data_IF_078039977924
#
_entry.id   IF_078039977924
#
_cell.length_a   1.000
_cell.length_b   1.000
_cell.length_c   1.000
_cell.angle_alpha   90.00
_cell.angle_beta   90.00
_cell.angle_gamma   90.00
#
_symmetry.space_group_name_H-M   'P 1'
#
loop_
_entity.id
_entity.type
_entity.pdbx_description
1 polymer ?
#
# COMPACT_ATOMS: atom_id res chain seq x y z
N UNK A 1 -75.82 -20.75 -69.67
CA UNK A 1 -76.34 -20.07 -68.98
C UNK A 1 -76.41 -20.42 -67.46
N UNK A 2 -75.12 -19.66 -66.85
CA UNK A 2 -74.86 -18.77 -66.32
C UNK A 2 -74.45 -18.06 -64.94
N UNK A 3 -73.77 -17.36 -64.63
CA UNK A 3 -73.15 -17.38 -63.02
C UNK A 3 -71.92 -16.87 -62.48
N UNK A 4 -71.30 -16.16 -62.81
CA UNK A 4 -70.07 -15.62 -62.28
C UNK A 4 -70.50 -15.42 -60.41
N UNK A 5 -69.28 -15.79 -59.67
CA UNK A 5 -69.57 -14.99 -58.54
C UNK A 5 -68.08 -15.43 -58.02
N UNK A 6 -67.16 -14.69 -58.03
CA UNK A 6 -66.22 -13.91 -57.37
C UNK A 6 -65.10 -13.95 -56.39
N UNK A 7 -63.86 -13.13 -56.36
CA UNK A 7 -63.09 -13.17 -55.36
C UNK A 7 -63.28 -13.60 -54.37
N UNK A 8 -62.29 -13.88 -53.42
CA UNK A 8 -62.11 -13.73 -52.06
C UNK A 8 -60.59 -14.16 -51.57
N UNK A 9 -59.85 -13.42 -52.10
CA UNK A 9 -57.70 -14.33 -51.44
C UNK A 9 -58.60 -13.49 -50.17
N UNK A 10 -58.16 -15.11 -48.95
CA UNK A 10 -57.92 -14.58 -47.76
C UNK A 10 -56.22 -14.59 -47.52
N UNK A 11 -56.12 -13.55 -47.11
CA UNK A 11 -54.96 -12.89 -46.94
C UNK A 11 -54.62 -13.80 -45.30
N UNK A 12 -53.64 -14.65 -44.94
CA UNK A 12 -53.11 -15.12 -44.29
C UNK A 12 -52.05 -14.48 -43.12
N UNK A 13 -52.30 -14.01 -42.06
CA UNK A 13 -51.46 -12.82 -41.77
C UNK A 13 -50.42 -13.79 -40.62
N UNK A 14 -49.43 -13.81 -40.69
CA UNK A 14 -47.99 -14.69 -40.19
C UNK A 14 -47.91 -13.28 -38.42
N UNK A 15 -48.60 -14.01 -37.43
CA UNK A 15 -48.27 -13.44 -36.54
C UNK A 15 -46.33 -13.90 -36.01
N UNK A 16 -45.70 -12.60 -36.07
CA UNK A 16 -44.45 -13.11 -35.09
C UNK A 16 -44.44 -12.43 -34.30
N UNK A 17 -44.15 -13.72 -33.06
CA UNK A 17 -44.45 -13.67 -31.15
C UNK A 17 -43.03 -13.17 -31.33
N UNK A 18 -42.72 -11.78 -30.94
CA UNK A 18 -41.40 -11.13 -30.02
C UNK A 18 -41.21 -12.12 -29.03
N UNK A 19 -40.69 -12.74 -28.93
CA UNK A 19 -40.14 -13.02 -27.63
C UNK A 19 -38.98 -12.41 -26.71
N UNK A 20 -39.34 -11.43 -26.30
CA UNK A 20 -38.41 -10.78 -25.40
C UNK A 20 -38.05 -11.73 -24.44
N UNK A 21 -36.81 -12.74 -24.59
CA UNK A 21 -35.81 -12.80 -23.76
C UNK A 21 -35.33 -11.63 -22.51
N UNK A 22 -35.80 -12.01 -21.49
CA UNK A 22 -34.90 -11.44 -20.66
C UNK A 22 -33.42 -11.59 -19.97
N UNK A 23 -32.42 -11.38 -20.99
CA UNK A 23 -31.34 -11.75 -20.69
C UNK A 23 -30.81 -11.25 -19.32
N UNK A 24 -30.88 -12.29 -18.32
CA UNK A 24 -30.93 -12.12 -16.69
C UNK A 24 -29.22 -12.12 -16.53
N UNK A 25 -28.65 -10.53 -16.67
CA UNK A 25 -27.38 -10.41 -16.60
C UNK A 25 -26.84 -10.68 -15.21
N UNK A 26 -26.05 -11.38 -14.75
CA UNK A 26 -25.74 -12.17 -13.36
C UNK A 26 -25.20 -10.52 -12.99
N UNK A 27 -25.63 -10.19 -11.80
CA UNK A 27 -25.05 -9.65 -10.96
C UNK A 27 -23.70 -9.88 -10.60
N UNK A 28 -23.12 -8.36 -11.05
CA UNK A 28 -21.20 -8.70 -10.37
C UNK A 28 -21.42 -8.77 -8.86
N UNK A 29 -21.59 -9.23 -8.15
CA UNK A 29 -21.45 -9.39 -6.51
C UNK A 29 -20.21 -8.65 -6.20
N UNK A 30 -19.85 -7.33 -6.35
CA UNK A 30 -18.72 -6.48 -5.75
C UNK A 30 -19.09 -6.54 -4.08
N UNK A 31 -18.83 -7.76 -3.92
CA UNK A 31 -18.91 -7.64 -2.63
C UNK A 31 -17.34 -6.22 -2.16
N UNK A 32 -17.49 -5.28 -1.81
CA UNK A 32 -16.37 -4.76 -2.00
C UNK A 32 -15.93 -4.99 -0.54
N UNK A 33 -14.65 -6.27 -0.58
CA UNK A 33 -14.13 -6.47 0.73
C UNK A 33 -13.17 -4.86 1.07
N UNK A 34 -13.75 -4.55 2.66
CA UNK A 34 -13.08 -3.81 3.18
C UNK A 34 -11.57 -3.68 3.11
N UNK A 35 -10.99 -3.07 2.69
CA UNK A 35 -9.20 -2.86 3.33
C UNK A 35 -9.16 -2.92 4.97
N UNK A 36 -9.50 -3.71 5.62
CA UNK A 36 -9.26 -3.81 7.17
C UNK A 36 -7.94 -5.38 7.31
N UNK A 37 -7.15 -4.34 7.48
CA UNK A 37 -6.04 -4.86 8.16
C UNK A 37 -5.97 -5.89 9.37
N UNK A 38 -5.56 -7.29 9.70
CA UNK A 38 -5.61 -7.92 10.12
C UNK A 38 -5.08 -8.97 10.59
N UNK A 39 -4.02 -8.24 11.98
CA UNK A 39 -2.58 -8.32 13.17
C UNK A 39 -2.36 -9.58 12.63
N UNK A 40 -1.54 -9.83 12.44
CA UNK A 40 -0.82 -11.20 12.86
C UNK A 40 -0.62 -11.59 14.20
N UNK A 41 -0.74 -12.96 15.05
CA UNK A 41 -0.82 -12.99 16.25
C UNK A 41 0.87 -13.49 16.10
N UNK A 42 1.50 -12.34 16.41
CA UNK A 42 2.88 -12.26 15.88
C UNK A 42 3.52 -12.06 17.20
N UNK A 43 2.50 -10.92 18.14
CA UNK A 43 3.48 -10.24 19.40
C UNK A 43 3.76 -8.76 18.81
N UNK A 44 4.00 -7.64 20.22
CA UNK A 44 4.67 -6.73 19.53
C UNK A 44 5.75 -6.76 18.99
N UNK A 45 6.37 -5.55 18.12
CA UNK A 45 8.00 -6.27 17.61
C UNK A 45 9.27 -5.75 18.70
N UNK A 46 10.11 -5.74 18.60
CA UNK A 46 11.51 -5.35 19.78
C UNK A 46 10.87 -3.80 19.96
N UNK A 47 11.15 -3.70 21.02
CA UNK A 47 11.53 -2.10 21.42
C UNK A 47 12.02 -1.00 20.30
N UNK A 48 11.00 -0.31 20.20
CA UNK A 48 11.06 1.06 18.85
C UNK A 48 11.81 2.37 19.92
N UNK A 49 12.82 2.94 19.01
CA UNK A 49 13.50 3.76 19.98
C UNK A 49 11.95 5.64 19.49
N UNK A 50 11.76 6.02 19.89
CA UNK A 50 10.74 7.03 20.24
C UNK A 50 11.71 8.20 19.69
N UNK A 51 11.44 8.22 18.17
CA UNK A 51 12.69 9.60 18.03
C UNK A 51 12.21 10.61 19.01
N UNK A 52 13.59 10.67 19.29
CA UNK A 52 13.65 12.02 20.25
C UNK A 52 13.90 13.62 19.28
N UNK A 53 13.28 14.29 19.22
CA UNK A 53 13.28 15.54 18.31
C UNK A 53 13.88 16.26 19.00
N UNK A 54 15.36 16.13 18.51
CA UNK A 54 16.66 17.12 19.62
C UNK A 54 17.70 18.03 18.01
N UNK A 55 17.23 18.18 16.80
CA UNK A 55 18.00 18.62 15.97
C UNK A 55 17.49 19.28 14.75
N UNK A 56 16.98 18.62 13.71
CA UNK A 56 15.60 19.74 12.97
C UNK A 56 15.15 20.37 14.00
N UNK A 57 15.80 21.89 13.98
CA UNK A 57 14.28 23.24 14.37
C UNK A 57 13.30 23.27 14.24
N UNK A 58 12.64 22.25 13.43
CA UNK A 58 11.33 22.69 12.52
C UNK A 58 10.41 22.03 12.08
N UNK A 59 10.05 20.69 13.65
CA UNK A 59 8.03 20.65 13.57
C UNK A 59 8.03 22.14 14.05
N UNK A 60 7.30 23.11 13.09
CA UNK A 60 6.19 23.79 13.58
C UNK A 60 5.18 23.57 14.71
N UNK A 61 4.82 24.57 15.38
CA UNK A 61 4.15 24.02 15.96
C UNK A 61 2.56 23.78 15.24
N UNK A 62 1.96 22.45 15.45
CA UNK A 62 0.78 21.75 14.83
C UNK A 62 1.24 20.79 13.70
N UNK A 63 2.36 20.42 13.16
CA UNK A 63 3.25 19.50 12.19
C UNK A 63 3.21 18.34 12.71
N UNK A 64 3.16 16.89 12.32
CA UNK A 64 2.57 15.68 12.54
C UNK A 64 4.48 15.69 12.88
N UNK A 65 4.88 14.82 13.48
CA UNK A 65 6.48 14.07 13.24
C UNK A 65 6.39 13.29 12.14
N UNK A 66 8.22 13.10 11.34
CA UNK A 66 8.35 12.07 10.73
C UNK A 66 8.23 10.73 11.28
N UNK A 67 6.94 9.68 10.88
CA UNK A 67 6.35 8.75 11.30
C UNK A 67 6.33 7.51 9.97
N UNK A 68 6.25 6.28 10.91
CA UNK A 68 6.16 5.50 10.00
C UNK A 68 5.11 4.87 9.84
N UNK A 69 4.90 4.17 8.75
CA UNK A 69 3.03 3.76 8.51
C UNK A 69 3.55 2.42 8.26
N UNK A 70 3.84 2.02 9.17
CA UNK A 70 3.73 0.72 10.37
C UNK A 70 2.01 0.20 10.96
N UNK A 71 1.85 -0.45 11.50
CA UNK A 71 1.24 -0.64 12.47
C UNK A 71 2.09 -0.97 14.12
N UNK A 72 1.35 0.23 14.89
CA UNK A 72 2.47 0.67 15.74
C UNK A 72 2.49 -0.62 17.25
N UNK A 73 1.53 -1.91 16.89
CA UNK A 73 1.72 -2.52 18.07
C UNK A 73 1.91 -3.97 17.58
N UNK A 74 2.18 -4.37 16.17
CA UNK A 74 2.07 -5.56 15.65
C UNK A 74 3.54 -5.74 14.98
N UNK A 75 4.45 -6.94 14.63
CA UNK A 75 5.29 -7.06 13.57
C UNK A 75 4.63 -7.27 12.13
N UNK A 76 5.59 -5.98 11.52
CA UNK A 76 5.22 -5.99 10.00
C UNK A 76 5.46 -6.78 9.12
N UNK A 77 4.59 -7.65 8.17
CA UNK A 77 5.30 -8.72 7.50
C UNK A 77 5.17 -8.48 6.22
N UNK A 78 6.48 -9.30 5.81
CA UNK A 78 6.59 -9.19 4.06
C UNK A 78 6.45 -10.63 3.79
N UNK A 79 6.07 -10.86 2.29
CA UNK A 79 6.34 -12.49 1.37
C UNK A 79 7.37 -11.84 0.59
N UNK A 80 7.73 -10.88 0.48
CA UNK A 80 8.70 -10.35 -0.95
C UNK A 80 10.27 -10.38 -0.19
N UNK A 81 10.79 -10.68 -0.85
CA UNK A 81 12.32 -10.91 -0.70
C UNK A 81 12.97 -9.31 -0.86
N UNK A 82 12.17 -8.01 -1.41
CA UNK A 82 12.32 -6.72 -1.77
C UNK A 82 11.21 -5.87 -1.26
N UNK A 83 11.16 -6.00 0.40
CA UNK A 83 9.65 -4.76 0.22
C UNK A 83 10.01 -3.79 0.04
N UNK A 84 8.51 -2.83 0.06
CA UNK A 84 8.49 -1.50 0.14
C UNK A 84 8.15 -0.71 1.36
N UNK A 85 9.19 -0.09 1.57
CA UNK A 85 8.52 0.75 3.15
C UNK A 85 7.97 2.09 3.14
N UNK A 86 7.38 2.54 4.26
CA UNK A 86 6.52 4.18 3.71
C UNK A 86 6.31 4.59 4.79
N UNK A 87 6.73 6.33 5.44
CA UNK A 87 6.81 6.73 6.08
C UNK A 87 5.89 8.24 5.55
N UNK A 88 5.25 8.58 6.58
CA UNK A 88 4.25 10.18 6.64
C UNK A 88 6.23 10.78 6.59
N UNK A 89 6.44 12.03 6.12
CA UNK A 89 7.85 13.01 5.73
C UNK A 89 7.15 14.08 6.40
N UNK A 90 7.45 15.03 7.40
CA UNK A 90 6.73 16.51 7.66
C UNK A 90 7.41 17.64 6.40
N UNK A 91 6.72 18.70 6.33
CA UNK A 91 7.40 19.88 6.25
C UNK A 91 9.27 19.99 7.29
N UNK A 92 9.94 20.04 6.58
CA UNK A 92 11.20 20.03 7.41
C UNK A 92 12.30 21.35 6.96
N UNK A 93 13.22 21.31 7.81
CA UNK A 93 14.44 22.15 6.70
C UNK A 93 15.44 20.79 6.23
N UNK A 94 15.44 19.43 6.55
CA UNK A 94 15.71 18.43 6.40
C UNK A 94 15.59 18.30 4.80
N UNK A 95 16.89 18.15 3.66
CA UNK A 95 17.04 18.09 2.30
C UNK A 95 17.43 16.74 1.97
N UNK A 96 17.59 16.07 3.42
CA UNK A 96 17.68 14.32 3.17
C UNK A 96 17.54 13.58 3.90
N UNK A 97 16.67 12.18 3.55
CA UNK A 97 16.52 11.18 4.47
C UNK A 97 17.36 10.40 4.22
N UNK A 98 17.46 9.10 5.05
CA UNK A 98 18.91 8.02 5.21
C UNK A 98 18.17 6.78 5.78
N UNK A 99 17.77 5.59 4.87
CA UNK A 99 17.23 4.40 5.16
C UNK A 99 18.40 4.01 5.21
N UNK A 100 18.31 2.97 6.42
CA UNK A 100 19.51 1.42 7.03
C UNK A 100 18.27 0.54 7.06
N UNK A 101 18.93 -0.51 6.86
CA UNK A 101 18.53 -1.70 7.04
C UNK A 101 19.10 -2.70 7.80
N UNK A 102 19.45 -2.98 8.92
CA UNK A 102 20.39 -3.74 9.20
C UNK A 102 19.55 -5.35 9.71
N UNK A 103 20.46 -6.56 9.81
CA UNK A 103 20.22 -8.31 10.65
C UNK A 103 19.22 -7.57 11.69
N UNK A 104 18.97 -8.25 12.17
CA UNK A 104 17.89 -8.83 13.74
C UNK A 104 18.70 -8.23 14.89
N UNK A 105 20.11 -8.22 14.70
CA UNK A 105 21.30 -8.19 16.55
C UNK A 105 21.46 -6.49 15.95
N UNK A 106 21.41 -5.91 14.87
CA UNK A 106 21.89 -4.28 14.53
C UNK A 106 23.42 -4.97 14.60
N UNK A 107 23.71 -5.80 13.84
CA UNK A 107 25.25 -5.96 13.64
C UNK A 107 26.12 -5.33 12.48
N UNK A 108 25.46 -5.98 11.21
CA UNK A 108 25.38 -5.80 9.86
C UNK A 108 24.49 -4.41 8.91
N UNK A 109 25.34 -4.29 8.37
CA UNK A 109 24.09 -3.08 7.80
C UNK A 109 24.04 -3.75 5.90
N UNK A 110 23.10 -4.09 5.87
CA UNK A 110 22.32 -4.91 5.34
C UNK A 110 21.88 -4.25 3.78
N UNK A 111 21.52 -2.60 3.98
CA UNK A 111 21.69 -1.69 2.65
C UNK A 111 21.31 -0.83 3.20
N UNK A 112 21.54 0.62 2.74
CA UNK A 112 21.78 1.92 3.31
C UNK A 112 21.69 2.99 2.09
N UNK A 113 21.19 3.70 1.75
CA UNK A 113 20.86 5.12 0.88
C UNK A 113 20.34 6.21 1.43
N UNK A 114 20.51 6.77 0.41
CA UNK A 114 20.35 8.63 1.04
C UNK A 114 18.98 8.67 -0.21
N UNK A 115 17.87 9.68 0.26
CA UNK A 115 17.02 10.12 -0.89
C UNK A 115 16.63 11.66 -0.46
N UNK A 116 16.67 12.31 -1.80
CA UNK A 116 16.20 13.68 -1.24
C UNK A 116 14.84 14.01 -1.16
N UNK A 117 14.37 14.53 -0.41
CA UNK A 117 13.07 14.86 0.09
C UNK A 117 12.88 16.92 -0.56
N UNK A 118 11.37 16.35 -0.70
CA UNK A 118 10.88 17.95 -1.19
C UNK A 118 10.56 18.35 -0.20
N UNK A 119 10.43 19.70 0.33
CA UNK A 119 10.00 20.58 1.16
C UNK A 119 8.31 20.09 1.57
N UNK A 120 7.73 19.88 0.86
CA UNK A 120 6.10 19.30 0.49
C UNK A 120 5.96 18.04 1.48
N UNK A 121 5.22 18.40 2.48
CA UNK A 121 4.81 17.32 3.67
C UNK A 121 4.13 16.24 2.58
N UNK A 122 4.38 14.67 2.78
CA UNK A 122 4.08 13.93 2.57
C UNK A 122 4.46 12.39 2.59
N UNK A 123 3.74 11.29 2.23
CA UNK A 123 4.23 9.81 2.13
C UNK A 123 5.34 9.70 0.77
N UNK A 124 6.09 8.76 1.67
CA UNK A 124 7.95 8.74 0.96
C UNK A 124 7.63 7.15 1.18
N UNK A 125 7.74 6.78 -0.36
CA UNK A 125 8.18 5.19 -0.16
C UNK A 125 9.56 4.98 -0.51
N UNK A 126 10.11 3.75 -0.29
CA UNK A 126 11.73 3.19 -0.24
C UNK A 126 11.16 1.65 -0.82
N UNK A 127 11.41 1.56 -1.90
CA UNK A 127 11.63 -0.18 -2.57
C UNK A 127 12.93 -0.28 -1.93
N UNK A 128 13.28 -1.49 -1.48
CA UNK A 128 14.25 -2.29 -1.45
C UNK A 128 15.19 -2.96 -2.58
N UNK A 129 16.11 -2.53 -3.34
CA UNK A 129 16.43 -2.45 -5.05
C UNK A 129 17.21 -3.58 -4.58
N UNK A 130 16.76 -4.74 -5.78
CA UNK A 130 17.41 -5.99 -6.31
C UNK A 130 18.55 -6.05 -6.47
N UNK A 131 19.17 -4.87 -7.17
CA UNK A 131 20.56 -4.81 -7.53
C UNK A 131 21.71 -4.43 -6.52
N UNK A 132 21.43 -3.76 -5.85
CA UNK A 132 22.24 -3.47 -4.19
C UNK A 132 21.79 -3.51 -2.95
N UNK A 133 20.82 -4.54 -2.75
CA UNK A 133 20.47 -5.20 -1.31
C UNK A 133 20.44 -6.71 -1.76
N UNK A 134 20.54 -7.37 -0.57
CA UNK A 134 20.50 -8.89 -0.69
C UNK A 134 19.27 -9.26 -0.17
N UNK A 135 18.31 -10.28 -0.92
CA UNK A 135 16.94 -10.97 -1.19
C UNK A 135 17.05 -10.72 0.96
N UNK A 136 15.92 -10.36 1.79
CA UNK A 136 15.09 -11.13 2.92
C UNK A 136 15.24 -12.08 2.95
N UNK A 137 15.56 -13.14 3.89
CA UNK A 137 15.27 -14.52 4.39
C UNK A 137 14.39 -14.75 4.76
N UNK A 138 13.38 -15.97 4.45
CA UNK A 138 12.21 -16.37 4.99
C UNK A 138 12.02 -16.93 6.42
N UNK A 139 11.63 -16.29 7.27
CA UNK A 139 12.15 -16.27 9.03
C UNK A 139 13.09 -15.67 9.67
N UNK A 140 13.51 -14.65 8.91
CA UNK A 140 14.10 -13.82 9.63
C UNK A 140 13.94 -12.35 9.98
N UNK A 141 13.83 -11.93 11.10
CA UNK A 141 13.73 -10.29 11.09
C UNK A 141 14.56 -9.15 10.65
N UNK A 142 14.28 -8.12 10.55
CA UNK A 142 15.06 -6.97 10.12
C UNK A 142 15.02 -6.16 10.99
N UNK A 143 16.04 -5.07 11.22
CA UNK A 143 15.60 -3.79 11.71
C UNK A 143 16.10 -2.45 10.79
N UNK A 144 15.16 -1.57 10.76
CA UNK A 144 14.97 -0.73 9.78
C UNK A 144 15.34 0.66 10.16
N UNK A 145 16.12 1.86 9.93
CA UNK A 145 16.06 3.55 10.30
C UNK A 145 15.51 4.29 9.32
N UNK A 146 15.03 5.07 9.52
CA UNK A 146 14.91 6.22 8.49
C UNK A 146 15.28 7.42 9.52
N UNK A 147 16.20 8.12 8.62
CA UNK A 147 16.99 9.25 9.71
C UNK A 147 17.37 10.49 8.90
N UNK A 148 16.26 11.00 9.14
CA UNK A 148 16.17 12.99 8.59
C UNK A 148 17.50 14.02 9.12
N UNK A 149 18.31 14.04 8.24
CA UNK A 149 19.48 14.29 7.58
C UNK A 149 19.27 15.75 8.17
N UNK A 150 19.55 16.55 9.55
CA UNK A 150 19.90 17.85 9.56
C UNK A 150 20.59 18.63 9.23
N UNK A 151 22.07 18.06 9.51
CA UNK A 151 23.10 18.92 8.64
C UNK A 151 23.82 18.10 8.73
N UNK A 152 24.26 17.82 7.22
CA UNK A 152 25.54 16.96 6.60
C UNK A 152 26.84 16.68 7.25
N UNK A 153 27.11 17.87 7.74
CA UNK A 153 28.31 18.35 8.48
C UNK A 153 28.62 17.88 10.25
N UNK A 154 27.11 17.89 10.37
CA UNK A 154 27.31 17.43 11.90
C UNK A 154 25.98 16.98 12.30
N UNK A 155 25.84 15.59 12.37
CA UNK A 155 24.88 14.61 12.80
C UNK A 155 24.20 14.55 13.53
N UNK A 156 25.00 15.32 14.94
CA UNK A 156 24.66 14.82 15.94
C UNK A 156 23.14 15.33 16.49
N UNK A 157 22.34 16.72 15.90
CA UNK A 157 21.29 16.20 16.07
C UNK A 157 20.08 16.18 14.85
N UNK A 158 20.14 15.12 14.14
CA UNK A 158 19.34 14.05 13.50
C UNK A 158 18.28 13.32 14.25
N UNK A 159 17.09 13.45 13.48
CA UNK A 159 15.96 12.82 14.01
C UNK A 159 15.91 11.37 13.32
N UNK A 160 15.35 10.49 13.68
CA UNK A 160 15.33 9.29 13.41
C UNK A 160 14.00 8.66 14.29
N UNK A 161 13.37 7.41 13.15
CA UNK A 161 12.51 6.10 13.64
C UNK A 161 12.71 5.24 12.89
N UNK A 162 12.59 4.05 13.31
CA UNK A 162 12.77 2.43 13.25
C UNK A 162 11.84 1.97 13.50
N UNK A 163 11.74 1.04 12.74
CA UNK A 163 10.52 0.02 12.97
C UNK A 163 11.36 -1.72 12.69
N UNK A 164 10.22 -2.74 12.47
CA UNK A 164 11.01 -3.97 12.38
C UNK A 164 10.13 -4.58 11.11
N UNK A 165 10.78 -5.71 10.60
CA UNK A 165 10.10 -6.34 9.19
C UNK A 165 10.62 -7.61 9.62
N UNK A 166 9.49 -8.54 9.69
CA UNK A 166 9.86 -9.77 9.68
C UNK A 166 8.94 -10.60 7.96
N UNK A 167 10.32 -11.45 7.32
CA UNK A 167 9.75 -11.89 5.99
C UNK A 167 9.60 -13.04 6.27
N UNK A 168 8.35 -14.08 5.64
CA UNK A 168 7.53 -15.00 5.91
C UNK A 168 7.19 -15.72 5.03
N UNK A 169 7.09 -17.21 5.08
CA UNK A 169 6.53 -17.90 4.04
C UNK A 169 5.14 -17.59 3.87
N UNK A 170 4.31 -17.45 2.49
CA UNK A 170 3.11 -17.30 2.31
C UNK A 170 2.46 -18.83 2.87
N UNK A 171 1.81 -18.83 2.91
CA UNK A 171 0.29 -19.93 3.56
C UNK A 171 0.12 -20.61 1.96
N UNK A 172 -0.61 -21.98 2.12
CA UNK A 172 -0.88 -22.75 0.72
C UNK A 172 -2.26 -21.88 0.32
N UNK A 173 -2.83 -21.36 1.41
CA UNK A 173 -4.50 -20.69 0.76
C UNK A 173 -3.78 -19.20 0.61
N UNK A 174 -3.09 -18.30 1.10
CA UNK A 174 -2.86 -17.20 0.58
C UNK A 174 -1.97 -17.53 -1.09
N UNK A 175 -1.45 -18.44 -1.16
CA UNK A 175 -0.44 -18.62 -2.46
C UNK A 175 -2.09 -19.05 -3.39
N UNK A 176 -2.74 -20.11 -2.72
CA UNK A 176 -4.12 -19.75 -3.75
C UNK A 176 -4.60 -18.85 -4.22
N UNK A 177 -4.77 -17.63 -3.07
CA UNK A 177 -5.39 -16.73 -3.40
C UNK A 177 -4.97 -15.63 -4.43
N UNK A 178 -3.85 -15.56 -3.88
CA UNK A 178 -2.35 -14.53 -5.14
C UNK A 178 -2.65 -15.32 -6.50
N UNK A 179 -3.23 -16.43 -6.96
CA UNK A 179 -3.38 -17.07 -8.05
C UNK A 179 -4.31 -16.41 -8.84
N UNK A 180 -5.11 -16.16 -8.39
CA UNK A 180 -6.56 -15.30 -8.82
C UNK A 180 -6.87 -13.78 -8.75
N UNK A 181 -6.16 -13.31 -7.89
CA UNK A 181 -6.00 -11.79 -7.44
C UNK A 181 -5.10 -11.34 -8.53
N UNK A 182 -6.64 -10.06 -8.50
CA UNK A 182 -6.15 -9.13 -9.72
C UNK A 182 -5.50 -7.33 -8.49
N UNK A 183 -5.23 -6.56 -10.02
CA UNK A 183 -4.56 -5.77 -9.22
C UNK A 183 -4.82 -4.98 -8.15
N UNK A 184 -6.66 -5.06 -8.43
CA UNK A 184 -7.65 -4.31 -7.63
C UNK A 184 -7.90 -4.98 -6.36
N UNK A 185 -8.03 -6.57 -6.40
CA UNK A 185 -8.23 -7.25 -5.52
C UNK A 185 -6.94 -7.42 -4.06
N UNK A 186 -5.87 -7.16 -4.52
CA UNK A 186 -4.52 -7.99 -3.88
C UNK A 186 -4.42 -7.13 -2.63
N UNK A 187 -4.76 -5.91 -2.77
CA UNK A 187 -4.38 -5.06 -1.39
C UNK A 187 -5.28 -5.64 0.02
N UNK A 188 -6.80 -5.97 -0.34
CA UNK A 188 -7.46 -6.78 0.51
C UNK A 188 -7.07 -8.35 0.59
N UNK A 189 -6.25 -9.23 0.07
CA UNK A 189 -5.75 -10.24 -0.05
C UNK A 189 -4.86 -10.03 1.35
N UNK A 190 -3.73 -9.29 0.96
CA UNK A 190 -2.65 -8.81 1.70
C UNK A 190 -3.02 -8.46 3.26
N UNK A 191 -3.75 -7.91 3.69
CA UNK A 191 -4.64 -7.06 4.81
C UNK A 191 -5.17 -8.20 5.20
N UNK A 192 -5.62 -9.49 4.74
CA UNK A 192 -6.47 -9.90 5.36
C UNK A 192 -5.85 -11.00 6.01
N UNK A 193 -4.75 -11.03 4.89
CA UNK A 193 -3.38 -11.93 5.78
C UNK A 193 -2.51 -11.93 6.89
N UNK A 194 -2.39 -10.10 6.72
CA UNK A 194 -2.09 -9.78 8.36
C UNK A 194 -0.43 -8.99 7.22
N UNK A 195 -0.65 -9.37 5.71
CA UNK A 195 0.92 -8.62 4.86
C UNK A 195 1.06 -7.44 5.25
N UNK A 196 1.74 -6.74 5.78
CA UNK A 196 1.21 -5.35 5.97
C UNK A 196 2.07 -4.38 4.84
N UNK A 197 3.15 -5.20 4.47
CA UNK A 197 4.09 -4.47 3.29
C UNK A 197 3.77 -4.24 1.85
N UNK A 198 3.01 -5.48 1.34
CA UNK A 198 2.52 -5.45 0.25
C UNK A 198 1.43 -5.01 0.13
N UNK A 199 0.58 -4.93 1.15
CA UNK A 199 -1.31 -4.72 1.34
C UNK A 199 -0.52 -3.09 1.12
N UNK A 200 -0.34 -2.21 1.69
CA UNK A 200 0.01 -1.03 1.55
C UNK A 200 0.98 -0.90 0.17
N UNK A 201 1.72 -1.20 -0.07
CA UNK A 201 2.10 -1.11 -1.25
C UNK A 201 1.68 -1.35 -3.02
N UNK A 202 0.72 -2.47 -2.83
CA UNK A 202 -0.17 -2.50 -3.92
C UNK A 202 -1.14 -1.25 -3.85
N UNK A 203 -1.88 -0.94 -2.83
CA UNK A 203 -2.63 0.17 -2.44
C UNK A 203 -2.38 1.48 -2.53
N UNK A 204 -1.15 1.81 -2.70
CA UNK A 204 -0.64 2.87 -2.88
C UNK A 204 -0.64 2.86 -4.49
N UNK A 205 0.06 1.97 -5.36
CA UNK A 205 0.18 1.80 -6.57
C UNK A 205 -1.15 1.77 -7.29
N UNK A 206 -2.05 1.24 -6.71
CA UNK A 206 -3.07 1.87 -7.29
C UNK A 206 -3.85 3.19 -6.90
N UNK A 207 -3.24 3.44 -6.15
CA UNK A 207 -3.73 5.58 -5.76
C UNK A 207 -2.91 6.30 -6.59
N UNK A 208 -1.85 6.05 -6.86
CA UNK A 208 -0.86 6.97 -8.11
C UNK A 208 -1.28 6.46 -9.37
N UNK A 209 -1.83 5.20 -10.29
CA UNK A 209 -2.43 5.25 -11.28
C UNK A 209 -3.86 5.73 -11.29
N UNK A 210 -4.59 6.21 -9.79
CA UNK A 210 -6.11 6.67 -10.30
C UNK A 210 -5.97 7.60 -9.31
N UNK A 211 -5.44 8.32 -9.37
CA UNK A 211 -5.60 9.71 -7.97
C UNK A 211 -6.94 10.69 -7.72
N UNK A 212 -7.58 10.38 -8.40
CA UNK A 212 -8.81 11.04 -8.29
C UNK A 212 -9.94 9.91 -8.12
N UNK A 213 -9.76 8.90 -8.27
CA UNK A 213 -10.94 7.76 -7.60
C UNK A 213 -11.27 7.58 -6.28
N UNK A 214 -12.31 8.41 -5.94
CA UNK A 214 -12.58 8.20 -4.43
C UNK A 214 -12.94 6.79 -3.97
N UNK A 215 -13.19 5.96 -4.74
CA UNK A 215 -13.11 4.45 -3.82
C UNK A 215 -12.19 4.02 -3.85
N UNK A 216 -10.63 4.00 -4.50
CA UNK A 216 -9.34 3.74 -4.16
C UNK A 216 -9.08 4.41 -2.60
N UNK A 217 -9.28 5.97 -2.91
CA UNK A 217 -9.58 6.90 -1.82
C UNK A 217 -10.12 6.19 -0.48
N UNK A 218 -10.87 5.86 -0.36
CA UNK A 218 -11.66 5.53 0.71
C UNK A 218 -10.93 4.40 1.17
N UNK A 219 -10.71 3.41 0.58
CA UNK A 219 -9.63 2.28 0.87
C UNK A 219 -8.36 2.28 1.18
N UNK A 220 -8.16 3.34 0.87
CA UNK A 220 -6.84 3.79 1.02
C UNK A 220 -6.78 4.28 2.63
N UNK A 221 -7.88 5.24 2.91
CA UNK A 221 -8.57 5.92 4.39
C UNK A 221 -8.70 4.61 5.17
N UNK A 222 -9.50 3.65 4.72
CA UNK A 222 -9.83 2.30 5.59
C UNK A 222 -8.19 1.79 6.15
N UNK A 223 -7.67 1.05 5.39
CA UNK A 223 -6.41 0.26 5.61
C UNK A 223 -5.38 1.44 6.20
N UNK A 224 -5.49 3.06 6.44
CA UNK A 224 -4.40 3.29 7.07
C UNK A 224 -5.69 3.63 8.51
N UNK A 225 -6.67 3.49 9.32
CA UNK A 225 -7.37 3.60 10.20
C UNK A 225 -7.37 2.29 10.78
N UNK A 226 -7.81 1.28 9.60
CA UNK A 226 -6.88 0.01 10.84
C UNK A 226 -6.15 -0.32 11.32
N UNK A 227 -4.69 0.26 10.69
CA UNK A 227 -3.24 0.58 11.68
C UNK A 227 -3.57 1.83 12.62
N UNK A 228 -4.22 2.49 12.71
CA UNK A 228 -4.10 3.48 13.48
C UNK A 228 -3.26 4.59 13.35
N UNK A 229 -3.44 5.10 11.59
CA UNK A 229 -2.83 5.47 11.06
C UNK A 229 -3.64 7.02 10.11
N UNK A 230 -5.14 7.11 10.41
CA UNK A 230 -5.71 7.84 9.63
C UNK A 230 -5.13 9.13 9.35
N UNK A 231 -4.95 9.79 10.84
CA UNK A 231 -4.52 11.09 10.01
C UNK A 231 -3.18 11.73 8.94
N UNK A 232 -2.53 10.47 8.28
CA UNK A 232 -1.90 10.47 7.28
C UNK A 232 -2.63 10.33 6.05
N UNK A 233 -3.96 9.51 6.25
CA UNK A 233 -4.23 9.53 4.83
C UNK A 233 -4.52 10.91 3.67
N UNK A 234 -4.67 11.86 4.37
CA UNK A 234 -4.95 12.85 3.40
C UNK A 234 -3.82 13.26 2.53
N UNK A 235 -2.62 12.90 2.87
CA UNK A 235 -1.44 13.46 2.49
C UNK A 235 -1.15 12.56 0.92
N UNK A 236 -0.07 13.48 0.47
CA UNK A 236 -0.10 13.04 -1.31
C UNK A 236 0.69 12.06 -1.15
N UNK A 237 1.24 11.04 -1.91
CA UNK A 237 2.07 10.17 -2.11
C UNK A 237 3.15 11.49 -3.04
N UNK A 238 4.70 11.10 -2.50
CA UNK A 238 5.58 11.48 -2.95
C UNK A 238 6.49 10.62 -3.50
N UNK A 239 7.57 10.68 -4.80
CA UNK A 239 7.99 9.70 -4.95
C UNK A 239 9.36 10.60 -5.09
N UNK A 240 10.38 9.52 -4.16
CA UNK A 240 11.33 9.19 -3.54
C UNK A 240 12.87 9.70 -4.73
N UNK A 241 13.28 10.46 -5.23
CA UNK A 241 14.43 10.51 -5.50
C UNK A 241 15.88 10.50 -4.95
N UNK A 242 16.31 9.33 -5.50
CA UNK A 242 17.73 8.97 -4.89
C UNK A 242 18.58 10.25 -5.01
N UNK A 243 19.60 10.32 -4.16
CA UNK A 243 20.64 11.84 -3.88
C UNK A 243 21.48 10.82 -5.41
N UNK A 244 21.92 12.17 -6.30
CA UNK A 244 22.36 12.17 -7.38
C UNK A 244 23.74 12.37 -6.80
N UNK A 245 24.80 11.27 -6.25
CA UNK A 245 26.17 11.61 -5.91
C UNK A 245 27.26 10.97 -6.73
#
# INVERSE_FOLDING_TARGET
>A
MGGNKSLLQKATTLSAALFLGLATTPALNLTARAEVFQPPNRGAPPSTAEGGSRGCSLLKEGEKPLTALTPANYMALTVSEHPTFFWYVPASGASNLEFTLLDENDQEVLYKTTINVSKTPGIVSISLPVAQAAPLEVGKKYHWYLTSICDISDRTGDVFIDGWVERIEPTADLKAELETATADTLPSVYAQAGIWHEAIASLAALREQNPNDTTILTRWEELLDSAKLNQFSEYPLISAQKAVN
#
